data_IF_362527543069
#
_entry.id   IF_362527543069
#
_cell.length_a   1.000
_cell.length_b   1.000
_cell.length_c   1.000
_cell.angle_alpha   90.00
_cell.angle_beta   90.00
_cell.angle_gamma   90.00
#
_symmetry.space_group_name_H-M   'P 1'
#
loop_
_entity.id
_entity.type
_entity.pdbx_description
1 polymer ?
#
# COMPACT_ATOMS: atom_id res chain seq x y z
N UNK A 1 2.08 2.42 -4.18
CA UNK A 1 2.65 2.19 -2.99
C UNK A 1 2.74 2.85 -1.51
N UNK A 2 2.79 2.30 -0.34
CA UNK A 2 2.53 3.31 0.46
C UNK A 2 3.93 4.58 0.35
N UNK A 3 4.80 3.84 -0.17
CA UNK A 3 5.88 5.67 -0.54
C UNK A 3 5.31 6.32 -1.56
N UNK A 4 4.37 6.04 -2.36
CA UNK A 4 3.48 7.49 -3.53
C UNK A 4 2.81 7.97 -2.75
N UNK A 5 1.93 7.31 -1.64
CA UNK A 5 0.73 7.46 -0.39
C UNK A 5 1.34 8.74 -0.08
N UNK A 6 2.55 8.48 0.87
CA UNK A 6 3.16 9.59 1.71
C UNK A 6 3.87 10.77 0.72
N UNK A 7 4.50 11.01 0.22
CA UNK A 7 4.35 11.82 -0.74
C UNK A 7 3.62 12.84 -0.96
N UNK A 8 2.36 11.89 -1.85
CA UNK A 8 1.60 13.10 -1.97
C UNK A 8 0.75 13.89 -1.02
N UNK A 9 0.53 13.11 0.46
CA UNK A 9 0.25 13.20 2.05
C UNK A 9 0.61 14.55 2.01
N UNK A 10 1.94 14.66 2.00
CA UNK A 10 2.88 16.05 2.86
C UNK A 10 2.35 16.94 2.09
N UNK A 11 1.76 16.72 0.71
CA UNK A 11 2.01 17.85 -0.08
C UNK A 11 0.45 18.31 0.18
N UNK A 12 -0.85 17.47 0.40
CA UNK A 12 -2.25 17.77 0.98
C UNK A 12 -2.21 18.72 1.73
N UNK A 13 -1.30 18.35 3.08
CA UNK A 13 -1.18 19.48 4.38
C UNK A 13 -0.89 20.85 4.35
N UNK A 14 0.44 20.73 3.03
CA UNK A 14 0.89 22.42 2.65
C UNK A 14 -0.10 23.01 1.63
N UNK A 15 -0.64 22.51 0.92
CA UNK A 15 -2.05 22.97 0.05
C UNK A 15 -2.93 23.50 0.43
N UNK A 16 -3.58 23.20 2.26
CA UNK A 16 -5.02 23.95 2.70
C UNK A 16 -4.54 24.63 3.62
N UNK A 17 -3.54 25.28 4.06
CA UNK A 17 -3.28 26.28 4.57
C UNK A 17 -3.17 27.90 4.53
N UNK A 18 -3.40 28.12 3.07
CA UNK A 18 -3.11 28.99 2.12
C UNK A 18 -3.66 29.23 1.00
N UNK A 19 -5.26 28.76 0.04
CA UNK A 19 -5.77 28.81 -0.67
C UNK A 19 -5.18 29.02 -1.92
N UNK A 20 -3.94 27.69 -1.87
CA UNK A 20 -3.43 27.85 -2.90
C UNK A 20 -4.53 27.15 -4.16
N UNK A 21 -3.91 28.19 -4.93
CA UNK A 21 -5.15 27.88 -6.74
C UNK A 21 -5.20 25.98 -6.77
N UNK A 22 -6.20 25.91 -7.39
CA UNK A 22 -6.32 24.35 -7.80
C UNK A 22 -5.36 23.72 -8.67
N UNK A 23 -4.97 25.08 -9.33
CA UNK A 23 -4.55 24.59 -10.89
C UNK A 23 -2.56 24.29 -10.93
N UNK A 24 -2.20 25.06 -9.60
CA UNK A 24 -0.82 24.48 -9.07
C UNK A 24 -0.50 23.42 -8.23
N UNK A 25 -1.53 22.68 -7.78
CA UNK A 25 -1.68 21.63 -6.80
C UNK A 25 -1.41 20.62 -8.11
N UNK A 26 -0.58 19.89 -8.36
CA UNK A 26 -0.34 18.40 -9.11
C UNK A 26 -1.14 17.67 -8.99
N UNK A 27 -1.98 17.29 -10.45
CA UNK A 27 -2.76 16.18 -10.65
C UNK A 27 -3.20 15.12 -9.87
N UNK A 28 -1.83 14.24 -9.92
CA UNK A 28 -1.29 13.59 -9.39
C UNK A 28 -1.01 13.19 -8.18
N UNK A 29 -1.05 14.14 -7.66
CA UNK A 29 -1.19 14.70 -5.79
C UNK A 29 -2.88 13.98 -5.55
N UNK A 30 -2.96 13.17 -4.56
CA UNK A 30 -4.53 12.52 -3.50
C UNK A 30 -4.72 14.05 -3.24
N UNK A 31 -6.29 14.25 -3.11
CA UNK A 31 -7.44 15.44 -3.09
C UNK A 31 -8.25 14.65 -1.90
N UNK A 32 -8.17 14.19 -1.74
CA UNK A 32 -9.52 13.42 -0.85
C UNK A 32 -9.60 14.29 0.71
N UNK A 33 -10.98 14.06 0.81
CA UNK A 33 -11.45 15.09 2.35
C UNK A 33 -10.73 14.79 3.16
N UNK A 34 -10.14 13.47 3.50
CA UNK A 34 -9.24 13.32 4.24
C UNK A 34 -7.94 13.64 4.90
N UNK A 35 -7.52 14.35 3.06
CA UNK A 35 -6.08 14.77 3.38
C UNK A 35 -6.41 16.20 4.22
N UNK A 36 -7.38 16.80 4.13
CA UNK A 36 -7.75 18.01 4.56
C UNK A 36 -7.96 18.26 6.24
N UNK A 37 -8.61 17.24 6.78
CA UNK A 37 -8.36 16.50 8.24
C UNK A 37 -6.98 16.38 8.98
N UNK A 38 -6.29 15.42 8.24
CA UNK A 38 -4.23 15.56 8.48
C UNK A 38 -3.63 16.61 8.31
N UNK A 39 -4.12 17.68 7.24
CA UNK A 39 -3.88 18.83 7.04
C UNK A 39 -3.86 19.73 8.77
N UNK A 40 -4.66 19.55 9.09
CA UNK A 40 -5.54 20.41 10.24
C UNK A 40 -4.52 20.05 11.45
N UNK A 41 -4.21 18.76 11.40
CA UNK A 41 -3.52 18.17 12.49
C UNK A 41 -2.07 18.34 12.65
N UNK A 42 -1.50 18.51 11.48
CA UNK A 42 -0.19 18.82 11.12
C UNK A 42 0.10 20.21 11.67
N UNK A 43 1.08 20.21 13.30
CA UNK A 43 1.71 21.37 13.54
C UNK A 43 3.03 21.43 12.83
N UNK A 44 3.46 22.70 11.97
CA UNK A 44 4.16 22.76 11.61
C UNK A 44 4.90 24.23 12.76
N UNK A 45 6.02 24.00 12.88
CA UNK A 45 6.97 24.79 13.53
C UNK A 45 7.34 26.27 13.16
N UNK A 46 8.06 25.96 11.93
CA UNK A 46 8.56 27.01 11.20
C UNK A 46 7.40 27.64 9.99
N UNK A 47 7.73 29.11 9.95
CA UNK A 47 6.95 29.44 8.47
C UNK A 47 7.71 29.18 7.23
N UNK A 48 7.01 28.01 6.85
CA UNK A 48 7.25 27.80 4.98
C UNK A 48 6.34 28.71 4.08
N UNK A 49 7.38 29.68 3.41
CA UNK A 49 6.94 30.12 2.72
C UNK A 49 6.49 29.59 1.19
N UNK A 50 4.83 29.34 1.35
CA UNK A 50 4.11 28.57 0.17
C UNK A 50 4.64 28.75 -1.11
N UNK A 51 5.07 30.32 -1.40
CA UNK A 51 5.26 30.73 -2.99
C UNK A 51 6.40 30.12 -2.79
N UNK A 52 7.65 30.39 -2.46
CA UNK A 52 8.73 29.36 -2.46
C UNK A 52 8.67 27.56 -2.81
N UNK A 53 7.75 27.18 -2.11
CA UNK A 53 7.77 25.95 -2.40
C UNK A 53 7.35 25.65 -3.92
N UNK A 54 6.77 26.34 -4.60
CA UNK A 54 6.03 25.78 -5.55
C UNK A 54 6.81 26.56 -6.83
N UNK A 55 8.06 27.67 -6.20
CA UNK A 55 8.68 28.35 -7.32
C UNK A 55 9.09 27.74 -7.98
N UNK A 56 9.30 27.72 -9.52
CA UNK A 56 10.15 27.28 -10.44
C UNK A 56 10.08 25.59 -10.73
N UNK A 57 8.56 25.02 -10.61
CA UNK A 57 8.24 23.46 -11.04
C UNK A 57 8.53 23.47 -12.09
N UNK A 58 8.56 22.02 -12.67
CA UNK A 58 8.69 21.48 -13.98
C UNK A 58 7.47 21.32 -14.00
N UNK A 59 6.64 20.88 -16.19
CA UNK A 59 6.11 20.58 -16.00
C UNK A 59 5.15 20.01 -15.55
N UNK A 60 6.02 18.19 -15.89
CA UNK A 60 5.99 16.82 -15.32
C UNK A 60 5.49 16.87 -13.25
N UNK A 61 4.07 16.52 -13.81
CA UNK A 61 3.20 16.42 -12.47
C UNK A 61 4.51 15.35 -11.20
N UNK A 62 5.09 14.36 -11.19
CA UNK A 62 5.65 13.45 -10.80
C UNK A 62 7.06 14.19 -10.14
N UNK A 63 7.44 15.00 -11.05
CA UNK A 63 8.98 16.16 -10.93
C UNK A 63 8.44 17.45 -9.99
N UNK A 64 7.01 17.55 -10.11
CA UNK A 64 6.61 18.65 -9.27
C UNK A 64 6.58 18.50 -7.75
N UNK A 65 6.05 16.96 -8.08
CA UNK A 65 5.98 16.44 -6.55
C UNK A 65 7.04 16.58 -5.46
N UNK A 66 8.40 16.02 -6.53
CA UNK A 66 10.12 15.25 -6.22
C UNK A 66 10.64 16.97 -5.85
N UNK A 67 10.05 18.34 -6.60
CA UNK A 67 11.02 19.37 -6.06
C UNK A 67 9.93 20.23 -5.19
N UNK A 68 9.08 20.26 -4.96
CA UNK A 68 7.88 21.06 -3.91
C UNK A 68 8.48 19.84 -2.15
N UNK A 69 8.74 18.57 -1.99
CA UNK A 69 9.40 17.91 -1.20
C UNK A 69 10.88 18.24 -1.28
N UNK A 70 11.52 18.38 -2.13
CA UNK A 70 12.83 18.85 -1.95
C UNK A 70 12.98 20.47 -0.72
N UNK A 71 12.31 21.61 -2.07
CA UNK A 71 11.71 22.56 -0.92
C UNK A 71 11.95 22.48 0.29
N UNK A 72 10.57 21.62 0.99
CA UNK A 72 9.81 21.61 1.77
C UNK A 72 10.96 21.14 2.94
N UNK A 73 11.93 20.33 2.30
CA UNK A 73 12.94 19.60 3.26
C UNK A 73 14.19 20.41 3.21
N UNK A 74 14.72 21.48 2.45
CA UNK A 74 15.48 22.24 2.37
C UNK A 74 14.86 23.83 3.15
N UNK A 75 13.60 23.95 3.21
CA UNK A 75 13.36 25.23 4.11
C UNK A 75 13.27 24.68 5.79
N UNK A 76 12.85 23.17 5.72
CA UNK A 76 12.58 22.42 7.26
C UNK A 76 12.42 21.42 7.25
N UNK A 77 13.62 20.64 7.71
CA UNK A 77 13.53 18.85 7.38
C UNK A 77 12.43 18.40 8.60
N UNK A 78 12.56 19.43 9.77
CA UNK A 78 11.65 19.20 10.74
C UNK A 78 10.40 19.36 10.59
N UNK A 79 9.92 20.11 10.10
CA UNK A 79 8.14 20.47 9.62
C UNK A 79 7.88 18.78 8.47
N UNK A 80 8.75 18.47 7.84
CA UNK A 80 8.84 17.52 6.73
C UNK A 80 8.55 16.51 7.54
N UNK A 81 9.61 15.95 8.33
CA UNK A 81 9.26 14.89 9.41
C UNK A 81 8.61 14.60 10.01
N UNK A 82 7.73 15.99 10.43
CA UNK A 82 6.56 16.01 11.61
C UNK A 82 5.30 15.84 10.57
N UNK A 83 5.06 16.30 9.39
CA UNK A 83 4.20 16.08 8.27
C UNK A 83 4.13 14.65 7.63
N UNK A 84 5.23 14.34 7.78
CA UNK A 84 5.34 12.78 7.20
C UNK A 84 4.96 11.72 8.23
N UNK A 85 4.99 11.97 9.88
CA UNK A 85 4.48 11.07 11.04
C UNK A 85 3.28 11.31 11.10
N UNK A 86 2.81 12.57 11.08
CA UNK A 86 1.41 13.01 11.27
C UNK A 86 -0.01 12.17 10.26
N UNK A 87 1.21 11.96 8.98
CA UNK A 87 0.17 11.63 7.84
C UNK A 87 0.10 10.32 8.22
N UNK A 88 1.31 9.90 8.23
CA UNK A 88 1.64 8.32 7.99
C UNK A 88 0.41 7.58 9.64
N UNK A 89 0.55 8.27 10.74
CA UNK A 89 0.23 7.75 12.20
C UNK A 89 -1.46 8.19 11.57
N UNK A 90 -2.36 9.12 11.30
CA UNK A 90 -3.74 9.07 10.93
C UNK A 90 -3.84 8.24 9.92
N UNK A 91 -3.34 7.67 8.64
CA UNK A 91 -3.67 7.13 8.11
C UNK A 91 -3.37 5.51 8.52
N UNK A 92 -2.76 5.04 8.78
CA UNK A 92 -2.64 3.92 9.88
C UNK A 92 -3.90 3.57 10.93
N UNK A 93 -3.91 4.60 11.95
CA UNK A 93 -4.78 4.46 12.75
C UNK A 93 -6.34 4.44 12.06
N UNK A 94 -6.60 5.11 10.75
CA UNK A 94 -7.39 5.15 10.47
C UNK A 94 -8.09 3.11 9.84
N UNK A 95 -7.10 2.81 9.22
CA UNK A 95 -6.75 1.50 8.40
C UNK A 95 -7.17 0.52 9.70
N UNK A 96 -6.83 0.83 10.47
CA UNK A 96 -6.67 -0.19 11.79
C UNK A 96 -7.73 -0.17 12.68
N UNK A 97 -8.54 0.89 12.45
CA UNK A 97 -10.39 0.92 13.26
C UNK A 97 -11.33 0.41 12.24
N UNK A 98 -10.77 0.77 11.18
CA UNK A 98 -12.02 0.36 10.48
C UNK A 98 -11.68 -1.37 9.70
N UNK A 99 -10.73 -1.82 10.14
CA UNK A 99 -10.42 -3.35 9.53
C UNK A 99 -10.64 -3.67 11.28
N UNK A 100 -10.59 -3.04 12.47
CA UNK A 100 -11.08 -3.49 13.79
C UNK A 100 -12.50 -3.63 13.81
N UNK A 101 -13.27 -2.64 13.17
CA UNK A 101 -14.75 -2.42 12.85
C UNK A 101 -15.26 -3.61 12.29
N UNK A 102 -14.30 -4.11 10.58
CA UNK A 102 -15.14 -5.54 10.24
C UNK A 102 -14.75 -6.54 10.48
N UNK A 103 -13.88 -6.37 12.00
CA UNK A 103 -13.36 -7.70 12.46
C UNK A 103 -12.35 -8.54 12.09
N UNK A 104 -11.52 -7.63 11.65
CA UNK A 104 -9.85 -8.46 11.07
C UNK A 104 -8.92 -7.08 11.83
N UNK A 105 -7.90 -8.30 12.65
CA UNK A 105 -7.00 -7.48 13.33
C UNK A 105 -5.98 -8.61 13.20
N UNK A 106 -4.36 -7.28 13.41
CA UNK A 106 -3.76 -8.19 12.93
C UNK A 106 -2.31 -7.45 14.37
N UNK A 107 -2.00 -8.82 14.75
CA UNK A 107 -1.07 -8.85 15.72
C UNK A 107 0.68 -8.09 15.16
N UNK A 108 0.83 -8.09 14.27
CA UNK A 108 2.08 -7.21 14.13
C UNK A 108 1.55 -6.51 12.52
N UNK A 109 2.20 -4.90 13.25
CA UNK A 109 1.94 -4.03 11.70
C UNK A 109 3.21 -3.50 11.49
N UNK A 110 4.11 -4.36 10.52
CA UNK A 110 5.48 -4.48 10.04
C UNK A 110 5.51 -2.81 9.01
N UNK A 111 6.65 -2.37 9.52
CA UNK A 111 6.85 -0.93 9.11
C UNK A 111 7.86 -1.08 7.63
N UNK A 112 8.09 -1.03 6.73
CA UNK A 112 8.74 -1.17 5.51
C UNK A 112 10.05 0.02 5.89
N UNK A 113 10.29 0.40 6.55
CA UNK A 113 10.87 1.85 7.28
C UNK A 113 12.03 0.74 7.85
N UNK A 114 11.81 -0.28 8.98
CA UNK A 114 12.54 -1.11 9.29
C UNK A 114 13.34 -2.12 9.03
N UNK A 115 13.37 -1.69 7.90
CA UNK A 115 14.17 -2.73 6.65
C UNK A 115 15.38 -2.09 6.14
N UNK A 116 15.09 -0.73 7.00
CA UNK A 116 16.39 0.41 6.44
C UNK A 116 17.28 0.65 7.73
N UNK A 117 18.10 1.54 7.45
CA UNK A 117 18.62 2.31 8.63
C UNK A 117 20.34 1.24 9.07
N UNK A 118 20.98 1.45 9.77
CA UNK A 118 22.50 1.09 9.70
C UNK A 118 22.47 0.07 10.53
N UNK A 119 21.36 -0.55 10.66
CA UNK A 119 21.41 -2.70 10.47
C UNK A 119 20.14 -2.96 9.31
N UNK A 120 20.89 -2.30 8.17
CA UNK A 120 19.41 -2.25 6.94
C UNK A 120 19.70 -3.97 6.34
N UNK A 121 18.01 -4.82 6.71
CA UNK A 121 17.69 -5.81 6.37
C UNK A 121 18.04 -5.68 4.69
N UNK A 122 17.55 -5.21 4.62
CA UNK A 122 18.12 -5.23 2.65
C UNK A 122 19.37 -5.60 2.45
N UNK A 123 20.48 -4.67 2.88
CA UNK A 123 21.78 -4.50 2.69
C UNK A 123 22.12 -6.02 3.31
N UNK A 124 21.50 -6.78 4.18
CA UNK A 124 22.27 -8.62 4.68
C UNK A 124 21.34 -9.11 3.69
N UNK A 125 20.24 -9.05 3.23
CA UNK A 125 19.65 -9.82 1.88
C UNK A 125 20.49 -9.79 1.38
N UNK A 126 20.74 -8.79 0.60
CA UNK A 126 21.57 -8.62 -0.66
C UNK A 126 23.23 -9.37 -0.59
N UNK A 127 24.02 -9.13 1.03
CA UNK A 127 24.97 -9.64 1.09
C UNK A 127 24.61 -11.50 1.34
N UNK A 128 23.92 -11.71 1.96
CA UNK A 128 23.47 -13.63 1.71
C UNK A 128 23.38 -14.02 0.27
N UNK A 129 22.74 -12.79 -0.65
CA UNK A 129 22.60 -13.33 -2.10
C UNK A 129 24.29 -13.19 -2.62
N UNK A 130 24.90 -12.63 -2.33
CA UNK A 130 26.37 -12.08 -2.89
C UNK A 130 27.52 -13.25 -2.46
N UNK A 131 27.12 -13.74 -1.04
CA UNK A 131 27.87 -14.92 -0.34
C UNK A 131 27.85 -16.31 -1.09
N UNK A 132 26.20 -16.09 -1.73
CA UNK A 132 25.90 -17.35 -2.95
C UNK A 132 26.00 -16.99 -4.26
N UNK A 133 26.74 -15.93 -4.59
CA UNK A 133 27.54 -15.74 -6.03
C UNK A 133 26.60 -15.54 -6.93
N UNK A 134 25.15 -15.19 -6.27
CA UNK A 134 23.69 -15.12 -6.81
C UNK A 134 23.51 -13.44 -7.27
N UNK A 135 24.39 -12.45 -6.81
CA UNK A 135 24.99 -11.04 -7.21
C UNK A 135 24.96 -10.75 -8.87
N UNK A 136 25.16 -9.74 -9.70
CA UNK A 136 25.73 -9.51 -10.69
C UNK A 136 26.16 -8.14 -10.67
N UNK A 137 26.68 -7.26 -11.40
CA UNK A 137 27.14 -6.07 -11.19
C UNK A 137 26.97 -5.28 -12.58
N UNK A 138 26.05 -4.63 -13.09
CA UNK A 138 25.65 -4.23 -14.58
C UNK A 138 25.28 -2.82 -14.91
N UNK A 139 26.04 -2.01 -15.38
CA UNK A 139 26.15 -0.28 -15.34
C UNK A 139 25.41 0.44 -14.50
N UNK A 140 26.50 -0.24 -13.26
CA UNK A 140 26.15 0.52 -12.23
C UNK A 140 25.12 -0.22 -10.84
N UNK A 141 24.55 -1.22 -11.49
CA UNK A 141 23.15 -1.56 -10.85
C UNK A 141 23.23 -3.12 -10.24
N UNK A 142 23.02 -3.46 -9.07
CA UNK A 142 22.61 -4.63 -8.40
C UNK A 142 22.16 -5.84 -9.11
N UNK A 143 22.27 -6.57 -9.76
CA UNK A 143 20.98 -7.31 -10.23
C UNK A 143 21.40 -8.99 -9.58
N UNK A 144 20.14 -9.50 -8.87
CA UNK A 144 19.40 -11.11 -8.51
C UNK A 144 19.53 -11.66 -9.52
N UNK A 145 20.40 -12.76 -10.10
CA UNK A 145 20.12 -13.82 -10.87
C UNK A 145 19.08 -14.74 -10.60
N UNK A 146 17.79 -14.30 -10.52
CA UNK A 146 16.06 -14.56 -10.38
C UNK A 146 15.86 -15.75 -11.23
N UNK A 147 16.29 -15.52 -12.59
CA UNK A 147 16.17 -16.36 -13.75
C UNK A 147 16.69 -17.87 -13.51
N UNK A 148 18.06 -18.19 -12.96
CA UNK A 148 18.70 -19.08 -12.22
C UNK A 148 17.26 -20.38 -11.49
N UNK A 149 16.28 -19.31 -11.00
CA UNK A 149 15.39 -20.17 -10.50
C UNK A 149 14.28 -19.67 -10.61
N UNK A 150 13.93 -20.20 -11.85
CA UNK A 150 12.80 -20.01 -12.61
C UNK A 150 11.50 -18.76 -12.45
N UNK A 151 12.59 -16.85 -12.25
CA UNK A 151 12.13 -16.08 -12.63
C UNK A 151 12.26 -16.00 -13.99
N UNK A 152 11.75 -15.14 -15.36
CA UNK A 152 11.45 -14.95 -16.35
C UNK A 152 12.81 -14.16 -16.79
N UNK A 153 13.49 -13.31 -15.84
CA UNK A 153 14.45 -12.78 -16.19
C UNK A 153 15.34 -12.22 -15.02
N UNK A 154 16.08 -11.64 -14.82
CA UNK A 154 17.58 -11.57 -13.84
C UNK A 154 16.46 -9.79 -13.29
N UNK A 155 17.02 -9.56 -12.03
CA UNK A 155 16.10 -8.53 -11.25
C UNK A 155 17.01 -7.63 -10.87
N UNK A 156 16.91 -6.33 -10.74
CA UNK A 156 17.59 -5.23 -10.23
C UNK A 156 17.28 -5.14 -8.47
N UNK A 157 17.95 -5.70 -8.05
CA UNK A 157 17.69 -5.10 -6.39
C UNK A 157 18.12 -3.37 -6.05
N UNK A 158 19.85 -3.07 -6.55
CA UNK A 158 19.84 -1.82 -5.95
C UNK A 158 19.95 -0.82 -7.53
N UNK A 159 19.83 0.09 -7.59
CA UNK A 159 20.05 1.00 -8.86
C UNK A 159 21.57 1.97 -8.62
N UNK A 160 21.75 2.20 -9.77
CA UNK A 160 23.27 3.07 -10.20
C UNK A 160 23.80 4.24 -9.20
N UNK A 161 22.28 4.42 -9.05
CA UNK A 161 22.62 5.76 -7.42
C UNK A 161 22.14 5.53 -6.77
N UNK A 162 22.15 4.70 -5.94
CA UNK A 162 22.10 3.37 -4.65
C UNK A 162 20.32 3.33 -4.03
N UNK A 163 19.43 3.67 -4.99
CA UNK A 163 17.95 3.84 -4.66
C UNK A 163 17.68 1.80 -4.34
N UNK A 164 17.21 1.32 -3.44
CA UNK A 164 16.80 0.65 -3.58
C UNK A 164 15.34 0.03 -4.12
N UNK A 165 15.53 -1.48 -5.05
CA UNK A 165 13.86 -0.89 -5.55
C UNK A 165 12.80 -1.56 -4.52
N UNK A 166 11.59 -2.06 -4.94
CA UNK A 166 10.68 -2.65 -4.05
C UNK A 166 10.84 -3.94 -4.07
N UNK A 167 11.73 -4.63 -5.51
CA UNK A 167 11.93 -6.23 -5.02
C UNK A 167 13.14 -6.30 -3.86
N UNK A 168 13.85 -5.16 -3.59
CA UNK A 168 15.20 -5.27 -2.92
C UNK A 168 14.29 -5.41 -1.35
N UNK A 169 13.05 -4.63 -1.40
CA UNK A 169 12.39 -4.50 -0.10
C UNK A 169 11.49 -5.93 0.43
N UNK A 170 11.07 -6.32 -0.68
CA UNK A 170 10.47 -7.67 -0.70
C UNK A 170 10.98 -8.89 -0.21
N UNK A 171 12.45 -9.36 -1.55
CA UNK A 171 13.53 -10.25 -0.26
C UNK A 171 13.96 -10.12 1.22
N UNK A 172 14.12 -9.09 1.19
CA UNK A 172 14.27 -8.31 3.08
C UNK A 172 13.22 -8.99 3.69
N UNK A 173 12.12 -8.67 3.55
CA UNK A 173 10.88 -8.77 4.39
C UNK A 173 10.35 -10.36 4.58
N UNK A 174 10.72 -10.97 2.95
CA UNK A 174 10.44 -12.31 3.14
C UNK A 174 11.56 -12.96 4.21
N UNK A 175 13.06 -12.39 4.06
CA UNK A 175 13.59 -13.37 4.48
C UNK A 175 13.29 -13.31 6.35
N UNK A 176 13.19 -11.78 6.88
CA UNK A 176 12.81 -11.24 7.77
C UNK A 176 11.41 -12.33 8.55
N UNK A 177 10.48 -12.76 7.52
CA UNK A 177 9.63 -13.51 8.14
C UNK A 177 10.29 -15.09 8.71
N UNK A 178 10.69 -15.73 7.60
CA UNK A 178 11.85 -17.00 8.34
C UNK A 178 12.62 -16.51 9.38
N UNK A 179 13.33 -15.55 9.36
CA UNK A 179 13.94 -15.09 10.48
C UNK A 179 13.21 -14.92 12.10
N UNK A 180 11.93 -14.84 11.72
CA UNK A 180 11.62 -14.59 13.16
C UNK A 180 10.89 -16.36 13.59
N UNK A 181 11.11 -17.18 12.42
CA UNK A 181 10.59 -18.55 12.78
C UNK A 181 9.31 -18.86 12.52
N UNK A 182 8.94 -18.92 11.52
CA UNK A 182 7.50 -18.84 11.01
C UNK A 182 7.75 -20.21 10.35
N UNK A 183 7.02 -21.29 10.25
CA UNK A 183 7.28 -22.55 9.41
C UNK A 183 6.76 -22.14 7.85
N UNK A 184 5.53 -21.83 7.41
CA UNK A 184 5.08 -21.16 6.56
C UNK A 184 4.45 -19.69 7.08
N UNK A 185 5.32 -19.17 4.99
CA UNK A 185 4.31 -17.66 4.87
C UNK A 185 2.85 -18.38 3.80
N UNK A 186 2.25 -17.25 4.59
CA UNK A 186 1.12 -17.46 3.28
C UNK A 186 0.96 -15.69 2.84
N UNK A 187 1.01 -15.38 1.98
CA UNK A 187 0.65 -13.80 1.31
C UNK A 187 -0.45 -14.20 0.42
N UNK A 188 -1.08 -13.29 1.26
CA UNK A 188 -2.43 -12.69 0.49
C UNK A 188 -2.05 -11.49 -0.57
N UNK A 189 -2.80 -11.70 -2.27
CA UNK A 189 -2.48 -10.55 -2.80
C UNK A 189 -3.52 -10.67 -4.00
N UNK A 190 -3.40 -9.49 -4.41
CA UNK A 190 -4.14 -9.22 -5.52
C UNK A 190 -3.81 -10.19 -6.82
N UNK A 191 -5.28 -10.27 -7.69
CA UNK A 191 -4.83 -10.75 -8.53
C UNK A 191 -3.73 -10.55 -9.88
N UNK A 192 -3.30 -9.63 -9.90
CA UNK A 192 -2.76 -8.43 -10.81
C UNK A 192 -1.32 -9.12 -10.60
N UNK A 193 -0.73 -9.36 -9.20
CA UNK A 193 0.40 -9.64 -8.37
C UNK A 193 1.02 -11.14 -9.07
N UNK A 194 -0.11 -11.76 -9.83
CA UNK A 194 0.12 -13.51 -10.15
C UNK A 194 1.65 -13.22 -10.66
N UNK A 195 1.85 -12.36 -11.68
CA UNK A 195 3.49 -12.42 -12.35
C UNK A 195 4.64 -11.95 -11.41
N UNK A 196 4.47 -11.85 -9.94
CA UNK A 196 5.46 -11.43 -9.08
C UNK A 196 5.74 -12.94 -8.16
N UNK A 197 5.11 -13.75 -8.25
CA UNK A 197 4.74 -15.16 -7.29
C UNK A 197 6.37 -15.41 -7.08
N UNK A 198 6.22 -16.11 -8.77
CA UNK A 198 7.65 -16.69 -9.12
C UNK A 198 9.34 -16.08 -9.21
N UNK A 199 9.23 -14.54 -9.10
CA UNK A 199 10.05 -13.62 -8.24
C UNK A 199 10.74 -13.57 -7.20
N UNK A 200 9.60 -14.00 -6.03
CA UNK A 200 9.82 -13.78 -4.86
C UNK A 200 10.12 -15.26 -4.14
N UNK A 201 9.07 -16.55 -4.95
CA UNK A 201 10.03 -18.05 -4.90
C UNK A 201 11.52 -18.30 -4.95
N UNK A 202 11.81 -17.01 -6.26
CA UNK A 202 13.43 -16.93 -7.00
C UNK A 202 14.19 -16.52 -5.78
N UNK A 203 13.77 -15.38 -4.65
CA UNK A 203 14.47 -14.79 -3.80
C UNK A 203 14.37 -16.04 -2.59
N UNK A 204 13.82 -16.29 -2.32
CA UNK A 204 13.88 -17.50 -0.62
C UNK A 204 15.23 -18.87 -1.59
N UNK A 205 14.65 -19.27 -2.32
CA UNK A 205 15.53 -20.10 -2.86
C UNK A 205 17.20 -19.46 -3.02
N UNK A 206 17.70 -18.96 -3.55
CA UNK A 206 18.87 -17.38 -3.70
C UNK A 206 18.96 -17.35 -2.19
N UNK A 207 18.46 -17.01 -1.35
CA UNK A 207 18.78 -17.26 0.08
C UNK A 207 18.90 -18.57 1.01
N UNK A 208 18.64 -19.68 0.37
CA UNK A 208 19.01 -20.87 0.50
C UNK A 208 17.75 -21.22 1.31
N UNK A 209 16.65 -20.90 1.15
CA UNK A 209 15.35 -21.11 1.89
C UNK A 209 14.46 -22.30 0.88
N UNK A 210 13.95 -22.63 1.72
CA UNK A 210 12.56 -23.77 0.76
C UNK A 210 11.63 -22.98 0.08
N UNK A 211 11.54 -22.81 -0.80
CA UNK A 211 10.39 -22.18 -1.27
C UNK A 211 9.00 -22.73 -1.10
N UNK A 212 8.84 -23.72 -1.05
CA UNK A 212 7.71 -24.45 -0.35
C UNK A 212 7.16 -23.89 0.79
N UNK A 213 7.74 -23.72 1.76
CA UNK A 213 7.25 -22.54 2.58
C UNK A 213 6.61 -21.42 2.52
N UNK A 214 6.41 -20.57 1.58
CA UNK A 214 5.43 -19.86 0.48
C UNK A 214 4.35 -20.14 -0.07
N UNK A 215 3.42 -20.13 0.42
CA UNK A 215 1.94 -19.93 -0.02
C UNK A 215 1.70 -18.84 -0.61
N UNK A 216 0.89 -18.29 -1.62
CA UNK A 216 0.64 -17.24 -2.39
C UNK A 216 -1.30 -17.42 -2.70
N UNK A 217 -1.78 -16.59 -1.80
CA UNK A 217 -3.55 -16.68 -2.30
C UNK A 217 -3.76 -15.62 -3.20
N UNK A 218 -4.25 -15.18 -4.50
CA UNK A 218 -4.57 -14.57 -5.07
C UNK A 218 -6.17 -14.25 -4.99
N UNK A 219 -6.84 -12.83 -4.87
CA UNK A 219 -7.96 -12.87 -4.57
C UNK A 219 -8.06 -11.82 -5.49
N UNK A 220 -9.38 -12.27 -5.77
CA UNK A 220 -9.87 -10.94 -7.62
C UNK A 220 -10.51 -9.86 -7.01
N UNK A 221 -10.77 -8.82 -7.79
CA UNK A 221 -11.18 -7.90 -7.39
C UNK A 221 -12.57 -8.21 -7.06
N UNK A 222 -13.43 -6.97 -6.49
CA UNK A 222 -14.55 -7.38 -5.89
C UNK A 222 -15.49 -6.37 -6.51
N UNK A 223 -16.77 -6.14 -7.09
CA UNK A 223 -17.12 -4.90 -8.14
C UNK A 223 -18.33 -4.79 -7.16
N UNK A 224 -18.14 -3.30 -6.15
CA UNK A 224 -19.44 -3.06 -5.44
C UNK A 224 -20.14 -2.27 -6.53
N UNK A 225 -21.65 -2.47 -6.94
CA UNK A 225 -23.19 -2.34 -7.17
C UNK A 225 -24.22 -1.80 -6.23
N UNK A 226 -24.05 -0.16 -6.62
CA UNK A 226 -25.35 0.58 -6.13
C UNK A 226 -26.08 0.96 -6.88
N UNK A 227 -27.45 0.82 -6.84
CA UNK A 227 -28.43 1.38 -7.58
C UNK A 227 -28.34 0.85 -8.62
N UNK A 228 -28.16 -0.56 -9.31
CA UNK A 228 -27.87 -0.91 -10.65
C UNK A 228 -26.48 -0.67 -11.64
N UNK A 229 -25.69 0.18 -10.85
CA UNK A 229 -24.56 0.33 -11.34
C UNK A 229 -23.40 0.36 -10.44
N UNK A 230 -21.90 0.06 -11.31
CA UNK A 230 -21.08 -0.15 -10.76
C UNK A 230 -20.70 0.93 -9.71
N UNK A 231 -20.51 0.92 -8.48
CA UNK A 231 -19.73 2.36 -7.96
C UNK A 231 -18.00 2.62 -8.35
N UNK A 232 -17.89 3.91 -9.28
CA UNK A 232 -16.86 4.23 -9.15
C UNK A 232 -15.90 4.25 -8.07
N UNK A 233 -14.46 3.56 -8.10
CA UNK A 233 -13.28 3.89 -7.76
C UNK A 233 -12.11 4.13 -7.67
N UNK A 234 -11.92 5.70 -7.42
CA UNK A 234 -10.33 6.30 -7.47
C UNK A 234 -9.84 6.88 -6.64
N UNK A 235 -8.88 6.52 -5.80
CA UNK A 235 -8.27 6.89 -5.07
C UNK A 235 -7.35 8.16 -5.15
N UNK A 236 -6.91 8.53 -5.87
CA UNK A 236 -6.48 9.70 -6.42
C UNK A 236 -7.30 10.80 -6.68
N UNK A 237 -8.52 10.61 -7.37
CA UNK A 237 -9.38 11.95 -7.28
C UNK A 237 -10.08 11.90 -6.23
N UNK A 238 -9.80 11.06 -4.90
CA UNK A 238 -10.60 11.16 -3.77
C UNK A 238 -12.15 10.47 -3.74
N UNK A 239 -12.55 10.34 -4.86
CA UNK A 239 -13.83 9.56 -5.23
C UNK A 239 -13.45 8.15 -5.12
N UNK A 240 -13.92 7.61 -3.66
CA UNK A 240 -13.76 6.43 -3.65
C UNK A 240 -14.62 5.71 -2.74
N UNK A 241 -15.07 4.64 -2.34
CA UNK A 241 -16.19 3.93 -1.63
C UNK A 241 -15.09 3.21 -0.92
N UNK A 242 -15.18 3.48 0.71
CA UNK A 242 -14.20 3.69 1.61
C UNK A 242 -15.03 1.97 2.13
N UNK A 243 -14.08 1.44 3.12
CA UNK A 243 -14.77 0.08 3.92
C UNK A 243 -15.48 0.93 4.99
N UNK A 244 -15.18 1.85 5.75
CA UNK A 244 -16.31 2.63 6.17
C UNK A 244 -17.70 2.90 5.81
N UNK A 245 -17.76 2.97 4.39
CA UNK A 245 -18.91 3.58 4.13
C UNK A 245 -19.36 2.24 3.54
N UNK A 246 -18.52 1.29 3.54
CA UNK A 246 -19.21 -0.19 3.74
C UNK A 246 -20.01 -0.30 4.82
N UNK A 247 -19.48 -0.81 5.57
CA UNK A 247 -19.81 -1.34 7.10
C UNK A 247 -20.85 -0.56 7.52
N UNK A 248 -20.87 1.02 6.94
CA UNK A 248 -22.28 1.81 7.42
C UNK A 248 -23.15 1.98 6.77
N UNK A 249 -22.99 1.00 5.20
CA UNK A 249 -24.53 0.93 4.50
C UNK A 249 -24.39 -0.28 4.73
N UNK A 250 -23.95 -1.62 4.91
CA UNK A 250 -25.03 -2.81 5.03
C UNK A 250 -23.95 -3.61 6.30
N UNK A 251 -23.05 -3.10 7.18
CA UNK A 251 -22.61 -4.11 8.16
C UNK A 251 -22.00 -4.58 8.22
N UNK A 252 -21.09 -4.76 8.81
CA UNK A 252 -20.40 -6.10 9.25
C UNK A 252 -20.03 -7.37 8.73
N UNK A 253 -21.12 -7.92 9.46
CA UNK A 253 -21.41 -9.57 9.48
C UNK A 253 -22.14 -9.81 8.06
N UNK A 254 -22.87 -8.76 7.48
CA UNK A 254 -23.45 -8.57 5.88
C UNK A 254 -22.01 -8.34 5.22
N UNK A 255 -21.40 -7.85 5.28
CA UNK A 255 -20.00 -7.48 4.26
C UNK A 255 -19.11 -8.64 4.45
N UNK A 256 -18.71 -9.03 5.72
CA UNK A 256 -18.05 -10.58 5.71
C UNK A 256 -18.84 -11.68 5.21
N UNK A 257 -19.84 -11.58 5.58
CA UNK A 257 -20.84 -12.71 4.84
C UNK A 257 -20.63 -13.28 3.42
N UNK A 258 -20.95 -11.87 2.82
CA UNK A 258 -20.62 -12.44 1.34
C UNK A 258 -19.41 -12.29 0.59
N UNK A 259 -18.43 -11.68 1.70
CA UNK A 259 -17.21 -11.54 1.34
C UNK A 259 -16.44 -12.96 0.83
N UNK A 260 -16.94 -14.20 2.33
CA UNK A 260 -16.88 -15.32 2.85
C UNK A 260 -17.73 -16.54 1.48
N UNK A 261 -18.53 -16.11 0.82
CA UNK A 261 -19.69 -16.67 -0.38
C UNK A 261 -18.74 -17.35 -1.39
N UNK A 262 -17.84 -16.74 -1.33
CA UNK A 262 -16.43 -16.24 -3.04
C UNK A 262 -15.43 -17.17 -2.52
N UNK A 263 -14.93 -18.01 -2.90
CA UNK A 263 -13.21 -18.30 -3.16
C UNK A 263 -12.71 -17.48 -3.93
N UNK A 264 -11.32 -17.40 -3.03
CA UNK A 264 -10.59 -16.28 -3.36
C UNK A 264 -10.04 -15.54 -4.82
N UNK A 265 -10.41 -16.74 -5.94
CA UNK A 265 -10.28 -16.76 -7.18
C UNK A 265 -11.23 -16.60 -8.35
N UNK A 266 -12.41 -16.08 -7.21
CA UNK A 266 -13.79 -16.23 -8.33
C UNK A 266 -14.01 -14.71 -8.01
N UNK A 267 -14.83 -13.79 -9.02
CA UNK A 267 -14.93 -12.53 -8.60
C UNK A 267 -16.52 -12.14 -8.29
N UNK A 268 -16.47 -11.32 -7.53
CA UNK A 268 -17.84 -10.66 -6.58
C UNK A 268 -17.94 -9.47 -7.13
N UNK A 269 -19.70 -9.80 -7.15
CA UNK A 269 -20.29 -8.61 -7.67
C UNK A 269 -20.87 -8.30 -6.44
N UNK A 270 -20.59 -7.26 -5.82
CA UNK A 270 -21.37 -7.56 -4.56
C UNK A 270 -21.98 -6.14 -4.73
N UNK A 271 -23.68 -6.74 -4.69
CA UNK A 271 -25.29 -5.64 -4.91
C UNK A 271 -25.38 -5.28 -3.56
N UNK A 272 -24.88 -3.71 -3.07
CA UNK A 272 -24.99 -2.89 -1.69
C UNK A 272 -26.58 -3.14 -1.69
N UNK A 273 -27.87 -3.13 -2.24
CA UNK A 273 -29.09 -2.61 -2.77
C UNK A 273 -29.84 -4.10 -2.14
N UNK A 274 -29.22 -5.15 -2.35
CA UNK A 274 -29.66 -7.10 -2.15
C UNK A 274 -29.13 -7.03 -0.80
N UNK A 275 -28.23 -6.60 -0.54
CA UNK A 275 -27.34 -7.05 0.53
C UNK A 275 -28.23 -6.58 1.86
N UNK A 276 -28.43 -5.37 2.06
CA UNK A 276 -29.76 -4.97 3.12
C UNK A 276 -31.21 -5.15 2.98
N UNK A 277 -31.80 -5.82 1.49
CA UNK A 277 -32.69 -6.23 1.36
C UNK A 277 -33.32 -7.40 2.09
N UNK A 278 -34.88 -7.85 2.38
CA UNK A 278 -35.29 -8.95 2.88
C UNK A 278 -35.68 -9.64 1.78
N UNK A 279 -35.51 -9.73 0.48
CA UNK A 279 -35.46 -10.73 -0.47
C UNK A 279 -35.22 -11.62 -0.15
N UNK A 280 -36.08 -12.64 -0.74
CA UNK A 280 -35.29 -14.16 -0.58
C UNK A 280 -34.03 -14.02 -1.67
N UNK A 281 -33.68 -13.33 -2.42
CA UNK A 281 -32.25 -13.33 -3.12
C UNK A 281 -31.06 -13.59 -2.22
N UNK A 282 -31.48 -12.41 -1.00
CA UNK A 282 -30.38 -12.39 -0.09
C UNK A 282 -30.46 -13.16 0.65
N UNK A 283 -29.26 -14.25 0.45
CA UNK A 283 -28.86 -15.10 1.01
C UNK A 283 -28.63 -15.45 3.15
N UNK A 284 -27.80 -13.86 3.20
CA UNK A 284 -27.68 -13.43 4.60
C UNK A 284 -28.98 -13.45 5.39
N UNK A 285 -29.49 -12.42 4.59
CA UNK A 285 -31.37 -12.59 5.55
C UNK A 285 -32.02 -13.88 5.12
N UNK A 286 -32.10 -14.64 4.61
CA UNK A 286 -32.80 -16.07 4.73
C UNK A 286 -31.81 -17.17 6.07
N UNK A 287 -30.55 -16.79 5.84
CA UNK A 287 -29.90 -17.48 7.01
C UNK A 287 -29.84 -16.83 8.57
N UNK A 288 -30.47 -15.79 8.61
CA UNK A 288 -31.14 -15.12 9.42
C UNK A 288 -32.52 -15.46 10.32
N UNK A 289 -33.16 -15.17 8.78
CA UNK A 289 -34.54 -15.60 9.44
C UNK A 289 -34.76 -17.32 9.84
N UNK A 290 -33.93 -17.94 8.95
CA UNK A 290 -33.89 -19.17 8.93
C UNK A 290 -33.14 -19.82 10.51
N UNK A 291 -32.21 -18.74 11.58
CA UNK A 291 -32.02 -18.90 13.27
C UNK A 291 -32.64 -18.25 13.89
N UNK A 292 -33.23 -17.39 13.19
CA UNK A 292 -34.74 -16.84 14.34
C UNK A 292 -35.98 -17.36 14.47
N UNK A 293 -35.84 -18.75 13.75
CA UNK A 293 -37.44 -19.31 14.14
C UNK A 293 -37.51 -20.53 14.51
#
# INVERSE_FOLDING_TARGET
GIRDVERSRGLGDVYKRQDIEDNIFPKSAYRGKYIKEIAKNANLQEAVNIDDLFKGLPESDEEKIDKIISHLKSASEKDWQSIKKVSLENVLSTIEKDLEDFGVTFDNWFLESSLLGADSKIDAAVQQLSTNNLIDNRDGNIWFKSSDFGDDKDRVLIREDGRQTYFASDVAYHKDKLDRGFDEIINIWGSDHHGYIKRVEASLEGLGYDKNKLSVKLVQFANLIKSGSPVKMSTRSGEFYSLEDLLSDVGSDVARFYYLSKQTDQHLDFDLDLAVSSKKENMYYYIQYAHAR
#
